data_IF_161699374493
#
_entry.id   IF_161699374493
#
_cell.length_a   1.000
_cell.length_b   1.000
_cell.length_c   1.000
_cell.angle_alpha   90.00
_cell.angle_beta   90.00
_cell.angle_gamma   90.00
#
_symmetry.space_group_name_H-M   'P 1'
#
loop_
_entity.id
_entity.type
_entity.pdbx_description
1 polymer ?
#
# COMPACT_ATOMS: atom_id res chain seq x y z
N UNK A 1 -7.72 0.85 -13.06
CA UNK A 1 -6.17 1.13 -13.13
C UNK A 1 -5.87 -0.82 -13.44
N UNK A 2 -5.78 -1.70 -12.41
CA UNK A 2 -5.06 -3.07 -12.96
C UNK A 2 -5.29 -3.83 -13.86
N UNK A 3 -7.18 -3.62 -14.35
CA UNK A 3 -7.39 -4.32 -15.37
C UNK A 3 -6.80 -3.49 -16.73
N UNK A 4 -6.67 -1.99 -16.83
CA UNK A 4 -6.88 -1.47 -17.61
C UNK A 4 -4.93 -1.48 -18.27
N UNK A 5 -3.87 -1.36 -16.90
CA UNK A 5 -3.15 -1.26 -16.87
C UNK A 5 -2.17 -2.70 -17.60
N UNK A 6 -2.58 -3.63 -17.42
CA UNK A 6 -2.16 -4.91 -17.70
C UNK A 6 -2.41 -5.52 -19.56
N UNK A 7 -2.80 -4.40 -20.03
CA UNK A 7 -3.21 -4.56 -21.25
C UNK A 7 -2.18 -3.35 -21.87
N UNK A 8 -1.28 -2.62 -20.80
CA UNK A 8 0.13 -1.90 -21.04
C UNK A 8 0.94 -2.30 -21.13
N UNK A 9 1.29 -3.76 -20.44
CA UNK A 9 2.17 -4.65 -20.01
C UNK A 9 2.54 -4.43 -18.29
N UNK A 10 1.99 -4.04 -17.35
CA UNK A 10 1.47 -3.80 -16.34
C UNK A 10 0.98 -5.25 -15.74
N UNK A 11 2.27 -6.01 -14.74
CA UNK A 11 1.83 -7.17 -13.69
C UNK A 11 1.56 -6.19 -12.50
N UNK A 12 0.34 -6.71 -11.73
CA UNK A 12 -0.09 -6.41 -10.65
C UNK A 12 -0.20 -7.26 -9.58
N UNK A 13 0.38 -7.18 -8.29
CA UNK A 13 0.74 -8.14 -7.34
C UNK A 13 0.34 -7.54 -6.04
N UNK A 14 -0.29 -8.10 -4.79
CA UNK A 14 -0.02 -8.16 -3.65
C UNK A 14 1.03 -8.30 -3.03
N UNK A 15 1.43 -8.22 -1.68
CA UNK A 15 2.47 -8.35 -1.18
C UNK A 15 1.53 -9.07 0.46
N UNK A 16 0.86 -9.62 0.69
CA UNK A 16 0.20 -9.68 2.07
C UNK A 16 1.11 -9.90 3.29
N UNK A 17 1.75 -9.10 3.84
CA UNK A 17 2.48 -9.00 5.06
C UNK A 17 2.08 -9.81 6.67
N UNK A 18 1.54 -8.50 6.86
CA UNK A 18 0.89 -8.82 8.64
C UNK A 18 -0.26 -8.15 8.71
N UNK A 19 -1.23 -8.64 9.68
CA UNK A 19 -2.26 -7.64 10.08
C UNK A 19 -1.68 -6.75 10.25
N UNK A 20 -2.12 -5.43 10.20
CA UNK A 20 -1.89 -3.67 10.96
C UNK A 20 -2.40 -3.73 12.08
N UNK A 21 -3.55 -3.80 12.18
CA UNK A 21 -4.49 -3.58 13.65
C UNK A 21 -5.00 -5.18 13.69
N UNK A 22 -4.29 -6.39 14.52
CA UNK A 22 -4.90 -7.52 14.74
C UNK A 22 -5.82 -7.43 16.13
N UNK A 23 -6.90 -8.45 15.34
CA UNK A 23 -8.05 -8.29 16.11
C UNK A 23 -9.04 -9.95 16.49
N UNK A 24 -9.93 -10.15 16.90
CA UNK A 24 -10.36 -10.96 17.13
C UNK A 24 -10.61 -12.42 16.22
N UNK A 25 -11.04 -11.51 14.94
CA UNK A 25 -11.31 -12.19 13.88
C UNK A 25 -9.97 -12.53 12.97
N UNK A 26 -9.17 -11.34 12.78
CA UNK A 26 -7.74 -11.64 12.05
C UNK A 26 -6.87 -11.05 13.35
N UNK A 27 -6.48 -12.21 14.18
CA UNK A 27 -5.19 -11.95 14.79
C UNK A 27 -4.12 -12.32 14.51
N UNK A 28 -3.14 -11.37 15.49
CA UNK A 28 -1.68 -11.80 14.51
C UNK A 28 -1.35 -12.99 14.28
N UNK A 29 -0.63 -13.48 13.29
CA UNK A 29 -0.09 -14.96 13.02
C UNK A 29 0.71 -15.33 13.40
N UNK A 30 0.57 -16.39 14.08
CA UNK A 30 1.37 -17.18 14.59
C UNK A 30 1.79 -18.79 13.58
N UNK A 31 1.00 -19.04 12.58
CA UNK A 31 1.20 -20.20 11.55
C UNK A 31 1.09 -19.65 10.49
N UNK A 32 1.95 -20.45 9.93
CA UNK A 32 1.67 -20.13 7.93
C UNK A 32 0.64 -20.44 7.73
N UNK A 33 -0.44 -21.64 8.00
CA UNK A 33 -1.49 -21.60 7.71
C UNK A 33 -2.21 -21.10 8.45
N UNK A 34 -2.34 -20.56 9.19
CA UNK A 34 -3.37 -19.31 9.59
C UNK A 34 -2.92 -17.92 8.86
N UNK A 35 -1.92 -17.98 8.66
CA UNK A 35 -1.72 -16.22 7.44
C UNK A 35 -2.27 -16.69 6.17
N UNK A 36 -2.51 -18.22 5.54
CA UNK A 36 -2.58 -18.35 4.17
C UNK A 36 -4.00 -18.44 4.26
N UNK A 37 -4.93 -18.77 5.25
CA UNK A 37 -6.10 -18.72 5.42
C UNK A 37 -6.73 -17.11 5.66
N UNK A 38 -6.18 -16.47 6.60
CA UNK A 38 -6.31 -14.76 6.67
C UNK A 38 -5.84 -13.79 4.79
N UNK A 39 -4.97 -14.53 4.11
CA UNK A 39 -4.88 -13.89 3.03
C UNK A 39 -5.94 -14.34 1.58
N UNK A 40 -6.20 -15.96 2.34
CA UNK A 40 -7.84 -16.04 1.49
C UNK A 40 -8.55 -15.63 1.69
N UNK A 41 -9.34 -15.43 2.82
CA UNK A 41 -10.36 -14.60 3.30
C UNK A 41 -10.05 -13.05 2.77
N UNK A 42 -9.13 -12.59 2.84
CA UNK A 42 -8.81 -10.93 2.48
C UNK A 42 -9.23 -11.28 1.12
N UNK A 43 -8.60 -12.03 -0.06
CA UNK A 43 -8.79 -12.16 -1.40
C UNK A 43 -10.09 -12.06 -1.83
N UNK A 44 -10.99 -12.99 -0.68
CA UNK A 44 -13.00 -12.89 -1.29
C UNK A 44 -13.15 -12.25 -0.65
N UNK A 45 -12.95 -11.66 0.34
CA UNK A 45 -13.72 -10.50 0.99
C UNK A 45 -13.69 -9.40 -0.29
N UNK A 46 -12.94 -8.84 -0.63
CA UNK A 46 -12.64 -7.96 -1.37
C UNK A 46 -12.40 -8.03 -3.12
N UNK A 47 -12.89 -9.08 -3.46
CA UNK A 47 -12.70 -10.04 -4.86
C UNK A 47 -11.53 -9.84 -5.90
N UNK A 48 -10.33 -10.13 -4.86
CA UNK A 48 -9.19 -9.58 -5.34
C UNK A 48 -8.78 -10.91 -6.91
N UNK A 49 -9.19 -10.11 -7.89
CA UNK A 49 -8.43 -11.01 -9.06
C UNK A 49 -7.04 -11.37 -9.19
N UNK A 50 -6.20 -10.33 -8.57
CA UNK A 50 -4.36 -10.15 -8.86
C UNK A 50 -3.80 -11.13 -8.06
N UNK A 51 -2.28 -11.91 -8.27
CA UNK A 51 -2.43 -12.63 -7.28
C UNK A 51 -1.63 -12.00 -5.78
N UNK A 52 -1.45 -12.54 -4.75
CA UNK A 52 -1.58 -12.41 -3.72
C UNK A 52 -0.51 -13.30 -3.13
N UNK A 53 0.81 -12.48 -2.86
CA UNK A 53 2.00 -13.11 -2.84
C UNK A 53 2.16 -13.08 -0.68
N UNK A 54 2.14 -14.62 -0.24
CA UNK A 54 2.22 -14.40 1.16
C UNK A 54 3.62 -14.07 1.75
N UNK A 55 4.23 -13.21 2.82
CA UNK A 55 5.29 -13.90 3.29
C UNK A 55 5.43 -14.14 4.15
N UNK A 56 6.63 -14.94 4.83
CA UNK A 56 6.85 -15.94 5.39
C UNK A 56 6.27 -15.02 6.75
N UNK A 57 6.69 -16.04 8.24
CA UNK A 57 5.95 -15.18 9.46
C UNK A 57 7.25 -14.30 10.07
N UNK A 58 8.38 -14.38 9.99
CA UNK A 58 9.02 -13.33 9.85
C UNK A 58 8.79 -11.94 9.55
N UNK A 59 8.11 -12.23 7.85
CA UNK A 59 7.98 -10.69 7.22
C UNK A 59 9.57 -10.37 6.90
N UNK A 60 10.13 -11.45 6.30
CA UNK A 60 11.50 -11.05 5.17
C UNK A 60 11.28 -10.34 3.94
N UNK A 61 10.29 -10.71 3.56
CA UNK A 61 9.80 -9.41 2.42
C UNK A 61 9.72 -8.38 2.34
N UNK A 62 8.40 -8.29 3.85
CA UNK A 62 8.01 -6.71 4.12
C UNK A 62 9.36 -6.14 5.02
N UNK A 63 10.05 -6.59 5.65
CA UNK A 63 11.62 -5.77 6.30
C UNK A 63 12.14 -5.25 4.81
N UNK A 64 12.59 -5.81 3.86
CA UNK A 64 12.99 -5.60 2.67
C UNK A 64 12.78 -4.26 2.14
N UNK A 65 11.54 -4.22 2.15
CA UNK A 65 10.47 -3.49 1.37
C UNK A 65 10.23 -2.16 2.48
N UNK A 66 10.96 -2.27 3.21
CA UNK A 66 10.84 -0.75 4.67
C UNK A 66 9.97 -0.79 5.60
N UNK A 67 8.91 -2.14 5.60
CA UNK A 67 7.92 -2.06 7.03
C UNK A 67 7.10 -1.42 7.24
N UNK A 68 6.65 -0.31 6.00
CA UNK A 68 5.40 0.15 5.94
C UNK A 68 4.24 -0.69 5.86
N UNK A 69 3.24 -0.55 6.25
CA UNK A 69 1.92 -1.58 5.96
C UNK A 69 1.23 -1.34 4.83
N UNK A 70 1.09 0.17 3.72
CA UNK A 70 0.43 -0.19 3.07
C UNK A 70 1.56 0.89 1.57
N UNK A 71 2.71 0.35 1.37
CA UNK A 71 3.98 0.61 0.31
C UNK A 71 3.22 0.48 -0.89
N UNK A 72 3.60 0.82 -1.58
CA UNK A 72 3.80 0.46 -3.60
C UNK A 72 5.26 0.21 -4.04
N UNK A 73 5.21 -0.26 -5.22
CA UNK A 73 6.70 -0.38 -5.70
C UNK A 73 6.15 -0.64 -6.95
N UNK A 74 7.02 0.15 -7.79
CA UNK A 74 6.84 -0.11 -9.24
C UNK A 74 8.29 -0.63 -10.01
N UNK A 75 8.56 -1.65 -10.02
CA UNK A 75 9.77 -2.52 -10.85
C UNK A 75 9.73 -2.86 -11.56
N UNK A 76 10.97 -2.49 -12.35
CA UNK A 76 11.23 -2.39 -13.89
C UNK A 76 11.42 -4.06 -14.36
N UNK A 77 11.57 -4.45 -15.70
CA UNK A 77 11.98 -5.81 -16.06
C UNK A 77 13.13 -6.39 -15.49
N UNK A 78 14.19 -5.42 -15.48
CA UNK A 78 15.34 -5.72 -14.61
C UNK A 78 15.90 -5.81 -12.74
N UNK A 79 14.30 -5.98 -12.49
CA UNK A 79 14.55 -5.96 -10.86
C UNK A 79 14.50 -4.43 -10.47
N UNK A 80 15.02 -2.83 -11.41
CA UNK A 80 15.19 -1.85 -10.62
C UNK A 80 14.11 -1.48 -10.04
N UNK A 81 13.95 -0.65 -8.73
CA UNK A 81 12.59 0.06 -8.64
C UNK A 81 12.84 1.38 -9.39
N UNK A 82 11.69 1.44 -9.94
CA UNK A 82 11.34 2.79 -10.87
C UNK A 82 10.27 3.90 -9.84
N UNK A 83 9.63 3.31 -9.27
CA UNK A 83 8.85 4.23 -8.15
C UNK A 83 8.80 3.38 -7.27
N UNK A 84 8.72 4.52 -5.94
CA UNK A 84 8.43 3.86 -4.66
C UNK A 84 7.65 5.14 -4.09
N UNK A 85 6.37 4.55 -3.28
CA UNK A 85 5.27 5.05 -2.65
C UNK A 85 5.35 4.51 -0.93
N UNK A 86 5.60 5.21 0.03
CA UNK A 86 5.30 4.89 1.54
C UNK A 86 3.67 4.78 1.66
N UNK A 87 2.75 4.81 0.57
CA UNK A 87 1.45 4.34 0.96
C UNK A 87 0.74 4.23 -0.49
N UNK A 88 -0.59 3.49 -0.65
CA UNK A 88 -0.86 3.10 -1.70
C UNK A 88 -1.94 4.59 -1.91
N UNK A 89 -1.52 4.89 -3.12
CA UNK A 89 -2.69 6.33 -3.40
C UNK A 89 -2.74 6.06 -4.68
N UNK A 90 -4.24 5.86 -5.28
CA UNK A 90 -4.27 5.37 -6.18
C UNK A 90 -3.92 6.39 -7.50
N UNK A 91 -4.55 7.74 -7.51
CA UNK A 91 -3.69 8.97 -8.36
C UNK A 91 -2.15 8.72 -8.38
N UNK A 92 -1.48 9.07 -7.33
CA UNK A 92 0.13 9.06 -7.41
C UNK A 92 0.75 7.81 -8.32
N UNK A 93 -0.03 6.32 -8.17
CA UNK A 93 0.71 5.42 -8.80
C UNK A 93 0.03 4.99 -10.15
N UNK A 94 -1.10 6.02 -10.51
CA UNK A 94 -1.19 6.15 -11.78
C UNK A 94 -0.67 7.25 -12.70
N UNK A 95 -0.15 8.29 -11.72
CA UNK A 95 0.82 9.13 -12.45
C UNK A 95 2.35 8.64 -12.76
N UNK A 96 2.93 7.95 -11.78
CA UNK A 96 3.99 6.52 -12.11
C UNK A 96 4.07 6.41 -13.23
N UNK A 97 2.44 5.43 -13.56
CA UNK A 97 2.42 4.53 -14.38
C UNK A 97 2.68 5.04 -15.81
N UNK A 98 1.69 6.11 -15.88
CA UNK A 98 1.80 7.30 -17.51
C UNK A 98 2.93 7.55 -17.48
N UNK A 99 4.31 8.50 -16.61
CA UNK A 99 5.17 8.43 -16.87
C UNK A 99 6.04 7.36 -17.44
N UNK A 100 5.82 6.08 -16.76
CA UNK A 100 7.00 4.69 -17.24
C UNK A 100 6.54 4.61 -18.34
N UNK A 101 5.13 4.82 -19.21
CA UNK A 101 4.67 4.84 -20.40
C UNK A 101 5.70 5.64 -21.55
N UNK A 102 5.24 6.68 -21.21
CA UNK A 102 5.43 8.12 -21.68
C UNK A 102 7.01 7.85 -21.95
N UNK A 103 8.06 7.47 -20.82
CA UNK A 103 9.32 7.08 -21.18
C UNK A 103 9.36 6.17 -21.97
N UNK A 104 8.94 5.27 -22.04
CA UNK A 104 9.13 4.35 -22.48
C UNK A 104 8.96 4.57 -24.36
N UNK A 105 8.04 5.28 -24.65
CA UNK A 105 7.48 5.99 -26.20
C UNK A 105 8.81 6.89 -26.16
N UNK A 106 9.03 7.81 -25.43
CA UNK A 106 10.27 8.80 -26.00
C UNK A 106 11.68 7.95 -26.47
N UNK A 107 11.87 6.83 -25.53
CA UNK A 107 13.09 6.54 -25.47
C UNK A 107 13.33 5.57 -26.78
N UNK A 108 12.26 4.24 -26.86
CA UNK A 108 11.91 4.38 -28.49
C UNK A 108 12.06 5.13 -29.95
N UNK A 109 11.81 6.49 -29.35
CA UNK A 109 12.01 8.11 -30.58
C UNK A 109 13.24 8.11 -30.58
N UNK A 110 14.05 7.48 -29.53
CA UNK A 110 15.54 8.37 -29.65
C UNK A 110 15.61 9.23 -28.56
N UNK A 111 14.85 9.88 -28.12
CA UNK A 111 14.83 10.99 -27.05
C UNK A 111 15.57 10.68 -25.71
N UNK A 112 16.21 11.85 -25.77
CA UNK A 112 16.82 11.83 -23.65
C UNK A 112 15.60 11.69 -22.63
N UNK A 113 15.55 11.11 -21.27
CA UNK A 113 14.96 11.23 -20.94
C UNK A 113 15.27 11.97 -19.81
N UNK A 114 14.41 13.57 -19.36
CA UNK A 114 14.72 13.78 -17.80
C UNK A 114 14.25 13.09 -16.67
N UNK A 115 15.00 12.98 -15.89
CA UNK A 115 14.72 12.53 -14.45
C UNK A 115 12.95 12.69 -13.71
N UNK A 116 12.65 11.87 -13.69
CA UNK A 116 11.38 11.65 -12.57
C UNK A 116 11.31 12.65 -12.17
N UNK A 117 10.44 13.55 -11.92
CA UNK A 117 10.20 14.80 -11.04
C UNK A 117 8.85 14.82 -10.79
N UNK A 118 8.47 14.66 -9.57
CA UNK A 118 7.11 15.35 -8.97
C UNK A 118 6.81 15.92 -8.06
N UNK A 119 5.99 17.09 -8.20
CA UNK A 119 5.97 17.60 -7.16
C UNK A 119 4.91 18.00 -6.91
N UNK A 120 3.77 16.78 -6.19
CA UNK A 120 2.58 16.62 -5.67
C UNK A 120 2.49 17.23 -4.67
N UNK A 121 1.95 18.52 -3.89
CA UNK A 121 1.33 18.40 -2.72
C UNK A 121 -0.19 18.05 -2.70
N UNK A 122 -0.08 16.77 -2.39
CA UNK A 122 -1.56 16.04 -2.25
C UNK A 122 -2.16 15.91 -0.60
N UNK A 123 -3.46 16.25 -0.70
CA UNK A 123 -4.05 16.13 0.55
C UNK A 123 -4.68 14.49 0.12
N UNK A 124 -4.11 13.23 0.90
CA UNK A 124 -4.75 12.13 0.96
C UNK A 124 -5.84 12.48 1.78
N UNK A 125 -7.53 12.61 0.97
CA UNK A 125 -8.93 12.14 1.54
C UNK A 125 -8.31 10.66 1.74
N UNK A 126 -9.17 10.29 2.90
CA UNK A 126 -9.71 9.04 3.50
C UNK A 126 -10.91 9.02 3.83
N UNK A 127 -11.75 7.99 3.66
CA UNK A 127 -13.46 8.07 4.64
C UNK A 127 -12.68 7.50 5.88
N UNK A 128 -13.03 8.28 7.35
CA UNK A 128 -12.82 7.68 7.92
C UNK A 128 -13.94 6.43 8.33
N UNK A 129 -15.16 6.72 7.88
CA UNK A 129 -16.37 5.45 8.44
C UNK A 129 -15.51 4.81 7.52
N UNK A 130 -15.38 4.64 6.31
CA UNK A 130 -15.01 3.21 5.35
C UNK A 130 -13.31 2.44 6.18
N UNK A 131 -13.14 3.22 7.57
CA UNK A 131 -11.34 3.03 7.82
C UNK A 131 -11.95 2.84 9.06
N UNK A 132 -12.80 2.61 9.87
CA UNK A 132 -13.16 2.43 11.13
C UNK A 132 -14.11 0.69 10.69
N UNK A 133 -15.26 1.30 9.79
CA UNK A 133 -15.69 -0.43 9.27
C UNK A 133 -14.74 -1.55 8.81
N UNK A 134 -13.50 -0.94 8.42
CA UNK A 134 -12.17 -2.03 8.05
C UNK A 134 -12.02 -2.73 9.26
N UNK A 135 -11.42 -1.79 10.58
CA UNK A 135 -11.52 -1.99 12.20
C UNK A 135 -12.03 -3.04 12.84
N UNK A 136 -13.62 -2.30 12.62
CA UNK A 136 -14.83 -3.19 13.30
C UNK A 136 -14.68 -4.54 12.63
N UNK A 137 -14.50 -4.72 11.34
CA UNK A 137 -14.44 -6.12 10.82
C UNK A 137 -13.32 -6.97 11.10
N UNK A 138 -12.85 -6.03 11.59
CA UNK A 138 -11.28 -7.28 12.24
C UNK A 138 -11.23 -7.65 14.09
N UNK A 139 -12.33 -6.85 14.29
CA UNK A 139 -13.20 -7.29 15.51
C UNK A 139 -12.72 -6.18 16.65
N UNK A 140 -13.27 -6.18 18.28
CA UNK A 140 -12.85 -5.09 19.02
C UNK A 140 -11.26 -4.58 19.40
N UNK A 141 -10.99 -5.38 19.32
CA UNK A 141 -9.77 -5.33 20.22
C UNK A 141 -8.49 -4.34 18.71
N UNK A 142 -8.93 -4.80 17.46
CA UNK A 142 -8.31 -4.12 16.50
C UNK A 142 -8.95 -2.58 16.78
N UNK A 143 -9.62 -1.94 16.82
CA UNK A 143 -10.43 -0.70 17.39
C UNK A 143 -9.67 0.04 18.37
N UNK A 144 -9.81 -0.64 19.51
CA UNK A 144 -9.03 -0.53 20.60
C UNK A 144 -7.60 -0.04 20.18
N UNK A 145 -6.90 -1.25 19.27
CA UNK A 145 -5.39 -0.90 19.35
C UNK A 145 -5.37 0.70 18.67
N UNK A 146 -5.85 0.53 17.50
CA UNK A 146 -5.73 1.61 16.63
C UNK A 146 -6.56 2.84 17.76
N UNK A 147 -7.40 3.38 18.21
CA UNK A 147 -7.71 4.44 18.94
C UNK A 147 -6.42 4.35 20.29
N UNK A 148 -5.86 3.77 20.64
CA UNK A 148 -4.72 3.96 21.66
C UNK A 148 -3.59 4.43 20.95
N UNK A 149 -3.42 3.90 19.36
CA UNK A 149 -2.47 4.26 18.64
C UNK A 149 -2.85 5.77 18.26
N UNK A 150 -4.13 6.45 17.86
CA UNK A 150 -4.07 7.56 17.32
C UNK A 150 -3.95 8.35 18.53
N UNK A 151 -4.57 7.69 19.94
CA UNK A 151 -4.30 8.89 21.31
C UNK A 151 -2.79 9.08 21.53
N UNK A 152 -1.62 7.95 21.56
CA UNK A 152 -0.72 8.41 21.12
C UNK A 152 0.06 9.68 20.25
N UNK A 153 -0.53 9.52 18.94
CA UNK A 153 -0.09 9.94 17.84
C UNK A 153 -0.67 11.82 18.58
N UNK A 154 -1.82 11.76 18.90
CA UNK A 154 -2.09 13.34 19.29
C UNK A 154 -1.39 13.80 20.30
N UNK A 155 -0.70 12.96 21.27
CA UNK A 155 -0.02 12.99 22.18
C UNK A 155 1.55 13.72 22.25
N UNK A 156 2.07 13.27 20.77
CA UNK A 156 2.73 13.71 20.35
C UNK A 156 3.41 15.13 19.43
N UNK A 157 1.92 15.86 19.80
CA UNK A 157 2.01 17.02 18.82
C UNK A 157 2.09 16.86 17.35
N UNK A 158 1.77 18.43 16.44
CA UNK A 158 2.02 18.12 15.05
C UNK A 158 3.93 17.83 14.76
N UNK A 159 3.66 16.66 13.62
CA UNK A 159 5.04 16.60 12.97
C UNK A 159 5.67 17.93 12.13
N UNK A 160 7.14 17.81 12.56
CA UNK A 160 7.93 19.60 11.94
C UNK A 160 7.06 19.60 10.37
N UNK A 161 6.74 20.33 10.00
CA UNK A 161 6.42 20.86 8.58
C UNK A 161 4.77 20.50 8.37
N UNK A 162 4.06 19.75 9.41
CA UNK A 162 2.96 19.83 9.17
C UNK A 162 1.84 21.03 9.28
N UNK A 163 0.93 21.43 8.40
CA UNK A 163 0.71 22.87 8.63
C UNK A 163 -0.94 22.04 9.07
N UNK A 164 -1.65 22.67 10.09
CA UNK A 164 -2.86 22.03 10.44
C UNK A 164 -3.46 23.61 10.07
N UNK A 165 -4.56 22.88 9.01
CA UNK A 165 -5.92 23.73 8.85
C UNK A 165 -7.11 23.68 9.51
N UNK A 166 -7.02 24.55 10.77
CA UNK A 166 -8.41 24.75 11.68
C UNK A 166 -9.88 24.69 10.75
N UNK A 167 -10.08 24.05 11.33
CA UNK A 167 -11.55 23.92 10.50
C UNK A 167 -12.40 25.67 10.57
#
# INVERSE_FOLDING_TARGET
MAREYANKGFGFVFLYAREAHPGENFPAHRSMEQKLAHARAFKEQFKIERPILVDDLVGTGHKLYGMLPNMTYLIGRGGQILFRADWTDPPTIETALQYILSSRARRRDGLHLAPFYAELVGYRWHDPDKARQGLERAGPKAVEDYDRAAQRWKKRGPRPGRIEIDD
#
